data_IF_943071213092
#
_entry.id   IF_943071213092
#
_cell.length_a   1.000
_cell.length_b   1.000
_cell.length_c   1.000
_cell.angle_alpha   90.00
_cell.angle_beta   90.00
_cell.angle_gamma   90.00
#
_symmetry.space_group_name_H-M   'P 1'
#
loop_
_entity.id
_entity.type
_entity.pdbx_description
1 polymer ?
#
# COMPACT_ATOMS: atom_id res chain seq x y z
N UNK A 1 -4.31 6.35 -3.89
CA UNK A 1 -4.78 7.24 -4.75
C UNK A 1 -3.15 7.52 -4.92
N UNK A 2 -2.55 8.84 -4.13
CA UNK A 2 -1.52 9.53 -4.16
C UNK A 2 -0.59 8.49 -4.26
N UNK A 3 -0.12 7.16 -3.00
CA UNK A 3 1.18 6.76 -3.37
C UNK A 3 1.15 5.67 -4.84
N UNK A 4 0.04 5.81 -5.89
CA UNK A 4 0.06 5.28 -7.05
C UNK A 4 0.26 5.80 -8.18
N UNK A 5 -0.56 6.94 -8.29
CA UNK A 5 0.09 8.19 -9.34
C UNK A 5 1.18 8.22 -9.13
N UNK A 6 1.60 8.83 -8.18
CA UNK A 6 3.48 9.05 -7.68
C UNK A 6 4.32 8.88 -8.33
N UNK A 7 4.43 7.41 -8.28
CA UNK A 7 5.42 6.32 -8.99
C UNK A 7 5.19 6.57 -10.18
N UNK A 8 4.19 6.59 -10.89
CA UNK A 8 4.05 6.28 -12.50
C UNK A 8 4.67 8.25 -12.75
N UNK A 9 4.44 9.33 -12.18
CA UNK A 9 4.51 10.54 -12.50
C UNK A 9 6.19 10.78 -12.18
N UNK A 10 6.84 9.79 -11.14
CA UNK A 10 8.18 9.89 -11.27
C UNK A 10 8.82 9.31 -12.90
N UNK A 11 7.95 7.98 -12.64
CA UNK A 11 8.61 7.65 -13.67
C UNK A 11 9.05 8.20 -14.79
N UNK A 12 7.58 9.17 -15.59
CA UNK A 12 7.76 10.25 -16.35
C UNK A 12 9.10 10.63 -16.79
N UNK A 13 9.86 11.30 -15.84
CA UNK A 13 11.04 11.71 -16.27
C UNK A 13 12.28 11.01 -16.09
N UNK A 14 11.96 9.67 -16.12
CA UNK A 14 12.84 8.53 -16.84
C UNK A 14 12.95 8.38 -17.77
N UNK A 15 11.71 8.42 -18.84
CA UNK A 15 10.68 8.30 -19.94
C UNK A 15 11.16 9.03 -20.73
N UNK A 16 11.69 10.44 -20.33
CA UNK A 16 11.72 11.82 -21.39
C UNK A 16 10.06 12.41 -21.63
N UNK A 17 9.15 11.76 -21.03
CA UNK A 17 7.98 12.60 -21.01
C UNK A 17 7.27 11.44 -22.47
N UNK A 18 7.49 10.76 -22.49
CA UNK A 18 7.47 9.54 -23.90
C UNK A 18 5.78 9.18 -23.84
N UNK A 19 5.10 9.06 -22.37
CA UNK A 19 3.76 8.46 -21.88
C UNK A 19 3.89 6.71 -21.63
N UNK A 20 5.09 6.69 -22.11
CA UNK A 20 5.23 4.80 -20.91
C UNK A 20 4.89 5.15 -19.94
N UNK A 21 3.86 3.94 -19.90
CA UNK A 21 3.56 3.68 -18.64
C UNK A 21 4.41 2.96 -17.47
N UNK A 22 4.24 3.21 -16.30
CA UNK A 22 4.81 1.99 -15.53
C UNK A 22 4.17 0.66 -14.77
N UNK A 23 3.32 0.79 -14.67
CA UNK A 23 2.47 -0.39 -14.09
C UNK A 23 1.50 -0.73 -15.61
N UNK A 24 1.10 -2.03 -16.24
CA UNK A 24 0.49 -3.08 -16.56
C UNK A 24 -1.14 -1.96 -16.81
N UNK A 25 -2.00 -2.35 -18.21
CA UNK A 25 -3.19 -1.52 -18.19
C UNK A 25 -4.39 -1.96 -17.05
N UNK A 26 -4.19 -3.99 -16.81
CA UNK A 26 -4.87 -4.53 -16.17
C UNK A 26 -4.76 -4.19 -14.77
N UNK A 27 -3.28 -3.95 -13.96
CA UNK A 27 -3.51 -3.18 -12.53
C UNK A 27 -3.88 -1.83 -12.38
N UNK A 28 -3.34 -1.29 -13.29
CA UNK A 28 -4.16 0.11 -13.64
C UNK A 28 -5.76 0.23 -12.98
N UNK A 29 -6.46 -0.82 -13.86
CA UNK A 29 -7.90 -0.94 -13.82
C UNK A 29 -8.15 -1.33 -12.46
N UNK A 30 -7.60 -2.57 -12.16
CA UNK A 30 -8.00 -3.38 -10.94
C UNK A 30 -7.90 -2.84 -9.26
N UNK A 31 -6.35 -2.03 -9.74
CA UNK A 31 -5.98 -1.29 -8.37
C UNK A 31 -7.28 -0.59 -7.13
N UNK A 32 -8.13 0.31 -8.08
CA UNK A 32 -8.97 0.94 -7.63
C UNK A 32 -10.28 0.27 -7.07
N UNK A 33 -10.30 -1.37 -8.07
CA UNK A 33 -11.59 -1.37 -8.24
C UNK A 33 -11.70 -2.82 -7.35
N UNK A 34 -10.39 -3.57 -6.81
CA UNK A 34 -10.41 -4.57 -6.58
C UNK A 34 -9.55 -4.35 -5.09
N UNK A 35 -8.56 -4.17 -5.47
CA UNK A 35 -7.08 -4.38 -4.65
C UNK A 35 -7.50 -3.21 -3.14
N UNK A 36 -7.59 -2.19 -3.28
CA UNK A 36 -7.67 -1.08 -2.34
C UNK A 36 -9.51 -0.63 -1.78
N UNK A 37 -10.32 -0.75 -3.20
CA UNK A 37 -12.02 -0.31 -2.30
C UNK A 37 -12.39 -1.56 -1.41
N UNK A 38 -12.11 -2.27 -1.80
CA UNK A 38 -12.79 -3.57 -0.60
C UNK A 38 -12.21 -3.40 1.00
N UNK A 39 -11.20 -3.26 1.29
CA UNK A 39 -10.53 -3.17 2.45
C UNK A 39 -10.73 -1.90 3.15
N UNK A 40 -11.17 -0.90 2.22
CA UNK A 40 -11.33 0.98 2.51
C UNK A 40 -12.87 0.47 2.55
N UNK A 41 -13.87 0.45 2.21
CA UNK A 41 -15.13 -0.01 2.01
C UNK A 41 -15.20 -0.58 3.52
N UNK A 42 -14.91 -1.99 3.64
CA UNK A 42 -15.59 -2.72 4.77
C UNK A 42 -14.64 -1.86 6.37
N UNK A 43 -13.53 -1.57 6.24
CA UNK A 43 -12.93 -0.23 6.87
C UNK A 43 -13.75 0.64 7.59
N UNK A 44 -14.68 1.53 6.21
CA UNK A 44 -16.03 2.90 6.63
C UNK A 44 -16.74 1.91 7.32
N UNK A 45 -16.92 0.46 7.20
CA UNK A 45 -18.48 0.07 7.79
C UNK A 45 -18.37 -1.05 8.93
N UNK A 46 -17.12 -1.49 9.33
CA UNK A 46 -17.40 -1.85 10.67
C UNK A 46 -15.98 -1.89 11.83
N UNK A 47 -15.83 -0.27 11.29
CA UNK A 47 -14.82 0.22 12.26
C UNK A 47 -15.40 1.06 13.33
N UNK A 48 -14.80 0.62 14.53
CA UNK A 48 -15.42 1.16 15.73
C UNK A 48 -14.43 1.60 16.60
N UNK A 49 -14.49 2.78 16.91
CA UNK A 49 -13.09 3.64 17.51
C UNK A 49 -13.16 2.64 19.15
N UNK A 50 -14.70 3.40 19.55
CA UNK A 50 -14.55 3.25 21.09
C UNK A 50 -16.20 2.01 20.71
N UNK A 51 -16.26 1.45 21.85
CA UNK A 51 -17.78 0.47 21.97
C UNK A 51 -18.69 1.20 22.42
N UNK A 52 -20.26 1.23 21.83
CA UNK A 52 -21.22 1.82 22.46
C UNK A 52 -21.42 2.57 23.38
N UNK A 53 -21.27 1.02 24.37
CA UNK A 53 -21.71 1.32 25.49
C UNK A 53 -20.37 2.55 26.93
N UNK A 54 -19.20 2.47 26.51
CA UNK A 54 -18.07 3.60 26.79
C UNK A 54 -19.11 5.08 26.31
N UNK A 55 -19.13 5.35 24.92
CA UNK A 55 -19.94 6.02 24.28
C UNK A 55 -21.36 7.10 25.00
N UNK A 56 -21.67 5.89 25.42
CA UNK A 56 -22.88 6.57 25.99
C UNK A 56 -22.55 6.99 27.53
N UNK A 57 -21.85 6.33 28.19
CA UNK A 57 -21.36 6.41 29.70
C UNK A 57 -20.67 8.16 29.44
N UNK A 58 -19.36 8.62 28.56
CA UNK A 58 -18.71 9.50 28.54
C UNK A 58 -19.02 10.30 27.06
N UNK A 59 -20.17 10.95 27.20
CA UNK A 59 -20.63 11.68 25.64
C UNK A 59 -19.62 13.13 25.66
N UNK A 60 -19.25 13.82 26.41
CA UNK A 60 -18.04 14.38 26.25
C UNK A 60 -16.99 14.06 24.97
N UNK A 61 -16.60 12.88 24.66
CA UNK A 61 -16.36 12.53 23.54
C UNK A 61 -16.34 12.68 22.28
N UNK A 62 -17.36 12.91 22.38
CA UNK A 62 -17.97 13.42 21.02
C UNK A 62 -17.66 15.03 20.75
N UNK A 63 -17.27 15.55 21.72
CA UNK A 63 -16.94 16.94 21.58
C UNK A 63 -15.59 17.57 20.31
N UNK A 64 -14.77 15.94 21.06
CA UNK A 64 -13.45 16.07 20.00
C UNK A 64 -13.58 16.01 18.81
N UNK A 65 -14.80 14.89 18.36
CA UNK A 65 -14.91 14.74 16.60
C UNK A 65 -16.01 15.85 16.24
N UNK A 66 -16.45 16.81 17.00
CA UNK A 66 -17.32 17.82 16.54
C UNK A 66 -16.35 19.12 15.51
N UNK A 67 -16.87 19.54 14.68
CA UNK A 67 -16.84 20.44 13.78
C UNK A 67 -15.57 19.97 13.07
N UNK A 68 -15.99 18.82 12.40
CA UNK A 68 -14.85 17.64 11.37
C UNK A 68 -13.44 18.07 11.37
N UNK A 69 -13.03 17.88 12.73
CA UNK A 69 -12.07 17.70 13.43
C UNK A 69 -10.87 17.13 12.14
N UNK A 70 -11.45 16.03 11.81
CA UNK A 70 -10.80 14.89 11.39
C UNK A 70 -10.45 15.22 10.06
N UNK A 71 -11.38 15.70 9.61
CA UNK A 71 -11.46 15.95 8.42
C UNK A 71 -11.21 17.61 7.34
N UNK A 72 -10.46 18.07 8.38
CA UNK A 72 -9.70 19.57 8.29
C UNK A 72 -8.60 19.82 7.43
N UNK A 73 -8.54 20.69 6.95
CA UNK A 73 -7.52 20.96 5.75
C UNK A 73 -6.01 20.14 6.03
N UNK A 74 -5.90 20.34 8.09
CA UNK A 74 -4.73 20.04 8.18
C UNK A 74 -4.41 18.80 8.09
N UNK A 75 -4.93 17.78 8.78
CA UNK A 75 -4.82 16.45 8.47
C UNK A 75 -5.15 15.75 6.35
N UNK A 76 -5.67 16.71 5.87
CA UNK A 76 -5.58 16.18 4.65
C UNK A 76 -4.76 16.56 4.12
N UNK A 77 -4.09 17.65 4.53
CA UNK A 77 -2.78 17.78 3.82
C UNK A 77 -1.53 16.79 4.60
N UNK A 78 -1.55 16.64 5.37
CA UNK A 78 -0.38 15.70 6.06
C UNK A 78 -0.96 14.56 5.61
N UNK A 79 -1.90 13.47 5.44
CA UNK A 79 -2.44 12.30 4.85
C UNK A 79 -1.64 12.36 3.36
N UNK A 80 -1.73 13.82 2.35
CA UNK A 80 -1.57 13.25 1.29
C UNK A 80 0.32 13.83 1.65
N UNK A 81 0.74 14.57 1.93
CA UNK A 81 2.38 14.63 2.45
C UNK A 81 3.09 12.95 2.41
N UNK A 82 2.18 12.55 3.53
CA UNK A 82 2.30 11.08 3.44
C UNK A 82 2.68 10.22 2.38
N UNK A 83 1.24 10.28 1.84
CA UNK A 83 1.18 9.73 0.86
C UNK A 83 2.71 9.58 -0.85
N UNK A 84 2.80 11.23 -0.56
CA UNK A 84 4.39 11.59 -1.04
C UNK A 84 5.22 10.98 -0.88
N UNK A 85 5.56 10.83 0.65
CA UNK A 85 7.01 10.32 0.60
C UNK A 85 6.65 8.74 0.98
N UNK A 86 5.91 7.84 0.57
CA UNK A 86 5.69 6.35 0.59
C UNK A 86 5.65 6.22 -1.04
N UNK A 87 5.58 7.05 -1.88
CA UNK A 87 5.56 6.96 -2.92
C UNK A 87 6.81 7.16 -3.44
N UNK A 88 7.83 8.07 -2.93
CA UNK A 88 8.59 8.44 -3.25
C UNK A 88 9.67 7.62 -2.89
N UNK A 89 9.42 6.62 -1.57
CA UNK A 89 9.75 5.56 -0.75
C UNK A 89 10.07 4.40 -1.73
N UNK A 90 8.84 3.95 -2.20
CA UNK A 90 8.58 2.99 -3.59
C UNK A 90 9.55 2.81 -4.78
N UNK A 91 9.49 4.28 -5.48
CA UNK A 91 10.09 4.66 -6.69
C UNK A 91 11.67 4.25 -6.18
N UNK A 92 11.86 5.61 -5.68
CA UNK A 92 13.33 5.08 -5.24
C UNK A 92 14.01 4.18 -4.77
N UNK A 93 13.55 4.14 -3.73
CA UNK A 93 13.59 2.15 -2.84
C UNK A 93 14.06 1.04 -3.97
N UNK A 94 13.28 1.14 -5.17
CA UNK A 94 12.76 0.19 -5.79
C UNK A 94 14.38 0.06 -7.31
N UNK A 95 14.47 1.90 -7.51
CA UNK A 95 14.98 1.94 -8.56
C UNK A 95 16.66 2.02 -7.87
N UNK A 96 17.63 2.00 -7.07
CA UNK A 96 18.74 1.95 -5.93
C UNK A 96 19.03 0.44 -6.13
N UNK A 97 18.35 -0.78 -5.78
CA UNK A 97 18.25 -1.88 -6.04
C UNK A 97 18.36 -2.38 -7.33
N UNK A 98 17.67 -1.97 -8.54
CA UNK A 98 17.53 -2.04 -9.89
C UNK A 98 18.67 -1.87 -10.74
N UNK A 99 18.95 -0.15 -10.21
CA UNK A 99 19.89 0.38 -10.55
C UNK A 99 21.26 0.41 -10.74
N UNK A 100 22.05 -0.50 -9.95
CA UNK A 100 23.17 -1.18 -10.28
C UNK A 100 22.89 -2.61 -10.72
N UNK A 101 23.91 -2.71 -12.04
CA UNK A 101 23.74 -3.90 -13.09
C UNK A 101 24.11 -5.25 -12.17
N UNK A 102 23.63 -5.37 -11.22
CA UNK A 102 23.56 -6.57 -10.35
C UNK A 102 22.26 -7.48 -10.69
N UNK A 103 22.77 -8.75 -11.84
CA UNK A 103 21.46 -9.72 -11.96
C UNK A 103 21.10 -9.73 -10.72
N UNK A 104 19.98 -9.57 -10.44
CA UNK A 104 18.64 -9.83 -9.25
C UNK A 104 18.46 -11.41 -9.44
N UNK A 105 18.39 -11.67 -10.63
CA UNK A 105 18.41 -13.00 -10.83
C UNK A 105 19.34 -14.45 -10.66
N UNK A 106 19.57 -15.38 -10.31
CA UNK A 106 20.57 -16.16 -9.98
C UNK A 106 21.19 -16.60 -11.45
N UNK A 107 20.10 -16.63 -12.60
CA UNK A 107 19.87 -17.17 -13.41
C UNK A 107 21.02 -15.81 -14.61
N UNK A 108 21.25 -14.77 -14.01
CA UNK A 108 22.41 -14.01 -14.20
C UNK A 108 21.15 -12.64 -15.40
N UNK A 109 19.89 -12.82 -15.70
CA UNK A 109 19.55 -12.14 -16.32
C UNK A 109 19.01 -10.59 -15.61
N UNK A 110 19.10 -9.77 -16.52
CA UNK A 110 18.65 -8.48 -16.34
C UNK A 110 17.17 -8.29 -16.37
N UNK A 111 16.35 -7.74 -15.00
CA UNK A 111 15.17 -7.37 -15.05
C UNK A 111 15.18 -5.95 -16.17
N UNK A 112 13.57 -6.36 -16.41
CA UNK A 112 13.01 -5.26 -17.62
C UNK A 112 12.23 -4.73 -17.18
N UNK A 113 12.02 -3.08 -17.63
CA UNK A 113 10.53 -2.46 -17.11
C UNK A 113 9.56 -2.94 -16.62
N UNK A 114 9.13 -3.48 -17.15
CA UNK A 114 7.96 -4.58 -16.57
C UNK A 114 8.00 -5.14 -15.63
N UNK A 115 9.16 -5.74 -14.92
CA UNK A 115 9.36 -6.23 -13.79
C UNK A 115 10.00 -4.89 -12.32
N UNK A 116 10.71 -4.07 -13.05
CA UNK A 116 10.36 -2.77 -12.21
C UNK A 116 9.37 -2.21 -12.04
N UNK A 117 8.06 -2.18 -12.95
CA UNK A 117 6.90 -1.39 -12.74
C UNK A 117 5.84 -2.75 -11.48
N UNK A 118 5.93 -3.66 -11.62
CA UNK A 118 5.50 -4.96 -10.74
C UNK A 118 6.05 -5.11 -9.53
N UNK A 119 7.17 -4.71 -9.31
CA UNK A 119 8.08 -5.00 -8.30
C UNK A 119 7.74 -3.54 -7.14
N UNK A 120 7.53 -2.38 -8.00
CA UNK A 120 7.12 -0.84 -7.13
C UNK A 120 5.28 -1.46 -6.59
N UNK A 121 4.92 -1.90 -7.99
CA UNK A 121 3.13 -2.25 -7.37
C UNK A 121 2.92 -3.39 -6.44
N UNK A 122 3.92 -4.75 -6.21
CA UNK A 122 3.76 -5.47 -5.26
C UNK A 122 4.25 -4.39 -3.59
N UNK A 123 5.25 -3.56 -3.58
CA UNK A 123 5.72 -2.89 -2.20
C UNK A 123 4.69 -2.19 -2.21
N UNK A 124 3.99 -1.36 -3.02
CA UNK A 124 2.59 -0.62 -2.64
C UNK A 124 1.74 -1.08 -1.95
N UNK A 125 0.96 -2.44 -2.40
CA UNK A 125 0.20 -2.75 -2.31
C UNK A 125 -0.05 -3.79 -0.93
N UNK A 126 1.19 -4.16 -0.66
CA UNK A 126 1.60 -4.90 0.59
C UNK A 126 1.77 -3.26 1.55
N UNK A 127 2.42 -2.78 1.60
CA UNK A 127 2.55 -1.18 2.39
C UNK A 127 1.45 -0.25 2.50
N UNK A 128 0.15 -0.07 1.25
CA UNK A 128 -1.26 0.46 1.57
C UNK A 128 -1.85 -0.21 2.27
N UNK A 129 -1.97 -1.47 2.45
CA UNK A 129 -2.83 -2.80 2.88
C UNK A 129 -2.34 -3.13 4.11
N UNK A 130 -1.42 -3.20 4.40
CA UNK A 130 -0.58 -2.84 6.15
C UNK A 130 -0.71 -1.56 6.52
N UNK A 131 -0.27 -0.57 6.07
CA UNK A 131 -1.13 0.85 6.28
C UNK A 131 -2.56 0.81 7.05
N UNK A 132 -3.24 0.35 5.99
CA UNK A 132 -4.22 0.12 6.60
C UNK A 132 -4.71 -0.74 7.81
N UNK A 133 -3.91 -2.05 7.78
CA UNK A 133 -4.08 -2.81 8.62
C UNK A 133 -3.42 -2.01 10.02
N UNK A 134 -2.61 -1.20 10.87
CA UNK A 134 -2.08 -0.36 11.27
C UNK A 134 -3.04 0.96 11.74
N UNK A 135 -3.75 1.20 11.11
CA UNK A 135 -4.79 2.43 11.44
C UNK A 135 -6.28 1.74 11.79
N UNK A 136 -6.48 0.61 11.87
CA UNK A 136 -7.63 -0.20 12.00
C UNK A 136 -7.39 -0.46 13.49
N UNK A 137 -8.19 -0.02 14.69
CA UNK A 137 -8.81 -0.18 16.10
C UNK A 137 -9.13 -1.26 16.34
N UNK A 138 -10.40 -1.53 15.48
CA UNK A 138 -11.35 -2.68 15.74
C UNK A 138 -10.97 -4.20 14.89
N UNK A 139 -10.38 -5.25 15.24
CA UNK A 139 -10.33 -6.22 14.50
C UNK A 139 -11.48 -7.20 14.42
N UNK A 140 -12.30 -7.17 13.51
CA UNK A 140 -13.36 -8.19 13.15
C UNK A 140 -12.71 -9.39 12.43
N UNK A 141 -13.24 -9.92 12.63
CA UNK A 141 -13.01 -11.22 11.50
C UNK A 141 -13.20 -11.25 10.17
N UNK A 142 -14.38 -10.30 9.63
CA UNK A 142 -14.68 -9.97 8.36
C UNK A 142 -12.94 -8.67 7.76
N UNK A 143 -12.72 -7.47 8.65
CA UNK A 143 -11.86 -7.13 8.65
C UNK A 143 -10.25 -8.10 8.23
N UNK A 144 -10.26 -8.56 9.24
CA UNK A 144 -8.98 -9.44 8.98
C UNK A 144 -9.26 -10.52 7.81
N UNK A 145 -10.09 -11.10 7.00
CA UNK A 145 -10.29 -11.88 5.77
C UNK A 145 -10.05 -10.75 4.79
N UNK A 146 -10.43 -9.71 5.08
CA UNK A 146 -10.67 -8.39 3.54
C UNK A 146 -9.12 -8.41 3.38
N UNK A 147 -8.48 -7.79 4.59
CA UNK A 147 -7.38 -7.58 4.59
C UNK A 147 -6.01 -7.94 3.98
N UNK A 148 -6.25 -9.58 4.65
CA UNK A 148 -5.22 -10.43 3.97
C UNK A 148 -5.84 -10.76 2.38
N UNK A 149 -7.31 -11.51 2.57
CA UNK A 149 -7.96 -11.68 1.35
C UNK A 149 -7.16 -10.89 0.03
N UNK A 150 -7.15 -9.66 0.56
CA UNK A 150 -6.54 -8.11 -0.81
C UNK A 150 -5.25 -8.58 -0.94
N UNK A 151 -4.54 -9.09 -0.53
CA UNK A 151 -2.86 -9.50 -0.37
C UNK A 151 -3.09 -10.68 -1.54
N UNK A 152 -3.62 -11.64 -0.55
CA UNK A 152 -3.50 -12.66 -1.63
C UNK A 152 -4.33 -12.75 -2.50
N UNK A 153 -5.24 -12.47 -2.63
CA UNK A 153 -5.98 -12.20 -4.17
C UNK A 153 -5.10 -11.31 -5.57
N UNK A 154 -4.74 -10.26 -4.61
CA UNK A 154 -3.11 -10.12 -5.74
C UNK A 154 -2.32 -11.07 -6.20
N UNK A 155 -1.60 -11.54 -5.21
CA UNK A 155 -0.76 -12.58 -5.57
C UNK A 155 -1.37 -13.51 -6.66
N UNK A 156 -2.68 -13.97 -6.24
CA UNK A 156 -3.14 -15.14 -7.09
C UNK A 156 -3.71 -14.62 -8.74
N UNK A 157 -4.09 -13.42 -8.52
CA UNK A 157 -4.21 -12.74 -9.78
C UNK A 157 -3.16 -12.49 -10.64
N UNK A 158 -1.87 -11.81 -9.92
CA UNK A 158 -1.00 -11.88 -10.46
C UNK A 158 -0.23 -13.29 -11.58
N UNK A 159 -0.34 -13.98 -10.28
CA UNK A 159 -0.04 -15.59 -11.02
C UNK A 159 -0.58 -16.23 -12.01
N UNK A 160 -1.83 -16.00 -12.03
CA UNK A 160 -2.95 -16.45 -13.33
C UNK A 160 -2.95 -15.41 -14.64
N UNK A 161 -3.23 -14.51 -14.27
CA UNK A 161 -2.52 -13.44 -15.68
C UNK A 161 -0.75 -13.71 -16.30
N UNK A 162 -0.44 -13.34 -15.76
CA UNK A 162 1.16 -13.64 -15.62
C UNK A 162 1.65 -15.03 -16.65
N UNK A 163 1.12 -15.84 -15.90
CA UNK A 163 1.11 -17.53 -16.30
C UNK A 163 0.26 -18.43 -17.38
N UNK A 164 -0.86 -17.94 -17.35
CA UNK A 164 -2.24 -18.98 -17.90
C UNK A 164 -3.52 -18.23 -18.79
N UNK A 165 -3.40 -16.83 -18.96
CA UNK A 165 -4.21 -15.98 -19.57
C UNK A 165 -3.74 -15.54 -20.98
N UNK A 166 -2.27 -15.77 -21.15
CA UNK A 166 -1.43 -15.56 -22.03
C UNK A 166 -1.80 -15.98 -23.34
N UNK A 167 -2.27 -17.48 -23.69
CA UNK A 167 -2.84 -17.84 -25.26
C UNK A 167 -4.19 -17.05 -25.37
N UNK A 168 -4.87 -16.35 -24.30
CA UNK A 168 -6.26 -15.97 -24.78
C UNK A 168 -5.76 -14.33 -25.02
N UNK A 169 -5.00 -14.04 -24.79
CA UNK A 169 -4.86 -12.41 -25.27
C UNK A 169 -3.89 -12.20 -25.74
N UNK A 170 -4.31 -11.26 -27.04
CA UNK A 170 -3.26 -10.89 -28.34
C UNK A 170 -2.21 -10.12 -27.89
N UNK A 171 -2.28 -9.43 -26.59
CA UNK A 171 -1.21 -8.48 -25.98
C UNK A 171 -0.47 -9.01 -25.01
N UNK A 172 0.45 -9.64 -24.27
CA UNK A 172 0.73 -9.62 -23.28
C UNK A 172 2.07 -9.33 -23.00
N UNK A 173 2.37 -8.34 -22.41
CA UNK A 173 4.26 -7.57 -22.14
C UNK A 173 4.37 -8.40 -21.42
N UNK A 174 3.56 -8.77 -19.74
CA UNK A 174 4.17 -9.31 -19.08
C UNK A 174 4.40 -10.50 -18.54
N UNK A 175 4.17 -11.44 -19.76
CA UNK A 175 4.35 -13.06 -19.44
C UNK A 175 5.66 -13.34 -18.74
N UNK A 176 4.85 -13.86 -17.62
CA UNK A 176 5.66 -14.59 -17.03
C UNK A 176 6.70 -13.78 -15.93
N UNK A 177 6.99 -12.47 -16.32
CA UNK A 177 7.45 -11.02 -15.29
C UNK A 177 7.55 -11.58 -13.81
N UNK A 178 5.69 -11.56 -13.82
CA UNK A 178 5.34 -12.07 -11.82
C UNK A 178 6.48 -12.78 -11.50
N UNK A 179 6.52 -14.31 -12.10
CA UNK A 179 7.24 -15.54 -11.72
C UNK A 179 8.92 -15.55 -11.43
N UNK A 180 9.01 -14.44 -12.56
CA UNK A 180 10.32 -14.21 -12.16
C UNK A 180 10.75 -13.43 -11.13
N UNK A 181 9.95 -12.32 -11.38
CA UNK A 181 10.00 -11.54 -9.95
C UNK A 181 10.16 -12.08 -8.56
N UNK A 182 8.91 -13.22 -8.29
CA UNK A 182 8.61 -14.10 -7.17
C UNK A 182 9.90 -15.40 -7.27
N UNK A 183 10.79 -15.76 -8.32
CA UNK A 183 11.77 -16.54 -8.26
C UNK A 183 13.36 -15.66 -7.60
N UNK A 184 13.21 -14.33 -7.15
CA UNK A 184 14.10 -13.71 -7.20
C UNK A 184 14.03 -13.60 -5.58
N UNK A 185 14.83 -14.24 -4.65
CA UNK A 185 15.44 -14.36 -3.06
C UNK A 185 15.68 -12.47 -3.49
N UNK A 186 16.46 -12.08 -3.76
CA UNK A 186 16.88 -10.47 -3.28
C UNK A 186 15.71 -9.72 -3.66
N UNK A 187 14.75 -9.86 -4.82
CA UNK A 187 13.66 -9.33 -4.72
C UNK A 187 12.88 -9.23 -3.83
N UNK A 188 12.58 -10.73 -2.76
CA UNK A 188 11.83 -10.58 -1.72
C UNK A 188 12.25 -10.02 -0.17
N UNK A 189 13.49 -9.93 -0.49
CA UNK A 189 14.64 -8.87 1.03
C UNK A 189 14.72 -7.40 0.16
N UNK A 190 14.28 -7.16 -0.85
CA UNK A 190 14.17 -5.66 -1.64
C UNK A 190 12.48 -5.33 -1.00
N UNK A 191 11.73 -6.25 -1.23
CA UNK A 191 10.25 -5.64 -0.69
C UNK A 191 9.99 -5.82 0.63
N UNK A 192 10.52 -6.73 1.34
CA UNK A 192 10.61 -6.80 3.02
C UNK A 192 10.95 -4.93 3.50
N UNK A 193 12.47 -4.43 2.66
CA UNK A 193 13.05 -3.81 3.47
C UNK A 193 12.34 -2.52 3.13
N UNK A 194 11.76 -1.98 1.60
CA UNK A 194 11.04 -1.22 1.85
C UNK A 194 9.75 -0.85 2.48
N UNK A 195 9.17 -2.21 2.52
CA UNK A 195 8.04 -2.21 3.32
C UNK A 195 8.18 -1.85 4.68
N UNK A 196 9.27 -2.17 5.25
CA UNK A 196 9.64 -2.34 6.68
C UNK A 196 9.79 -0.68 6.92
N UNK A 197 10.68 -0.11 5.74
CA UNK A 197 11.23 1.07 5.85
C UNK A 197 10.16 2.26 5.76
N UNK A 198 9.07 1.68 5.12
CA UNK A 198 7.90 2.87 5.19
C UNK A 198 7.00 2.76 5.95
N UNK A 199 6.67 1.49 6.57
CA UNK A 199 5.62 1.26 7.46
C UNK A 199 6.09 1.72 9.34
N UNK A 200 7.66 1.57 9.51
CA UNK A 200 8.26 2.04 10.80
C UNK A 200 8.47 3.32 10.66
N UNK A 201 8.08 4.51 9.65
CA UNK A 201 8.09 6.13 10.36
C UNK A 201 6.65 5.90 10.72
N UNK A 202 5.81 5.60 9.80
CA UNK A 202 4.11 5.02 10.63
C UNK A 202 3.93 5.12 11.98
N UNK A 203 4.60 3.33 12.30
CA UNK A 203 4.52 3.28 13.44
C UNK A 203 5.13 4.44 14.85
N UNK A 204 6.65 4.32 14.27
CA UNK A 204 7.57 5.71 15.31
C UNK A 204 6.24 6.51 15.97
N UNK A 205 5.87 6.95 14.50
CA UNK A 205 5.10 8.40 14.83
C UNK A 205 3.82 8.28 15.19
N UNK A 206 3.20 6.94 15.34
CA UNK A 206 2.20 6.12 16.13
C UNK A 206 2.12 6.55 17.65
N UNK A 207 3.56 5.90 17.72
CA UNK A 207 3.19 5.27 18.66
C UNK A 207 4.28 6.68 19.90
N UNK A 208 4.80 7.43 19.35
CA UNK A 208 4.97 8.79 19.96
C UNK A 208 4.86 9.55 20.24
N UNK A 209 3.30 9.57 19.18
CA UNK A 209 2.40 11.06 19.61
C UNK A 209 1.05 10.20 20.82
N UNK A 210 0.81 8.82 20.82
CA UNK A 210 0.30 7.75 21.77
C UNK A 210 0.86 8.29 23.09
N UNK A 211 2.01 8.49 22.99
CA UNK A 211 2.86 8.14 24.50
C UNK A 211 3.00 10.07 25.53
N UNK A 212 3.15 10.75 23.72
CA UNK A 212 3.83 12.03 24.18
C UNK A 212 2.60 13.15 24.56
N UNK A 213 1.32 12.72 23.45
CA UNK A 213 -0.13 13.39 23.58
C UNK A 213 -1.20 12.20 23.34
N UNK A 214 -1.74 11.71 24.32
CA UNK A 214 -2.65 10.95 24.27
C UNK A 214 -4.06 11.49 23.86
N UNK A 215 -4.95 11.28 23.03
CA UNK A 215 -6.24 11.99 22.78
C UNK A 215 -6.76 11.31 24.21
N UNK A 216 -8.07 11.99 24.12
CA UNK A 216 -9.18 11.81 25.34
C UNK A 216 -9.58 10.14 24.86
N UNK A 217 -9.93 9.99 23.38
CA UNK A 217 -10.45 8.73 23.13
C UNK A 217 -9.08 7.52 23.71
N UNK A 218 -8.05 7.60 23.26
CA UNK A 218 -7.20 6.92 23.41
C UNK A 218 -7.41 7.02 25.27
N UNK A 219 -7.40 7.61 25.60
CA UNK A 219 -7.28 7.72 27.49
C UNK A 219 -8.32 6.66 27.80
N UNK A 220 -9.55 6.95 26.97
CA UNK A 220 -10.47 6.04 27.84
C UNK A 220 -9.95 4.47 27.07
N UNK A 221 -9.49 4.62 25.39
CA UNK A 221 -9.08 2.84 25.41
C UNK A 221 -8.14 2.50 26.25
N UNK A 222 -7.33 2.67 27.28
CA UNK A 222 -6.67 2.22 28.40
C UNK A 222 -7.26 2.01 29.51
N UNK A 223 -8.49 2.79 29.89
CA UNK A 223 -9.02 2.42 31.05
C UNK A 223 -10.39 1.84 30.90
#
# INVERSE_FOLDING_TARGET
NVCFITPQFLYQFFCLFSQQTLYDSVYLTLYNICFTSLPVLMYSLFEQHVHPHVLHSKPTLYRDISKNAHLGFKPFLYWTFLGFFHAFAFFFGSYLLMGKDTSLLGNGQMFGNWTFGTLVFTVMVITVTMKMAIETHFWTWINHFVTWGSIGFYFIFSLFYGGIIWPFLHTQDMYFVFVQLLSSGSAWFAIIIIVVTCLFLDVVKKVLYRHLLPTSTEKVQLT
#
